data_IF_016206422471
#
_entry.id   IF_016206422471
#
_cell.length_a   1.000
_cell.length_b   1.000
_cell.length_c   1.000
_cell.angle_alpha   90.00
_cell.angle_beta   90.00
_cell.angle_gamma   90.00
#
_symmetry.space_group_name_H-M   'P 1'
#
loop_
_entity.id
_entity.type
_entity.pdbx_description
1 polymer ?
#
# COMPACT_ATOMS: atom_id res chain seq x y z
N UNK A 1 -5.72 -1.36 -18.72
CA UNK A 1 -5.70 -0.35 -18.05
C UNK A 1 -6.49 0.14 -16.69
N UNK A 2 -5.16 -0.06 -15.50
CA UNK A 2 -5.45 -0.79 -14.26
C UNK A 2 -5.32 0.03 -12.71
N UNK A 3 -4.27 0.88 -13.13
CA UNK A 3 -4.77 2.18 -11.83
C UNK A 3 -3.64 3.26 -12.29
N UNK A 4 -4.09 4.57 -11.67
CA UNK A 4 -3.41 5.86 -12.44
C UNK A 4 -2.17 5.91 -11.44
N UNK A 5 -1.35 6.23 -11.62
CA UNK A 5 0.06 6.40 -11.38
C UNK A 5 1.12 7.63 -12.07
N UNK A 6 1.95 8.30 -10.79
CA UNK A 6 2.70 9.32 -11.47
C UNK A 6 3.24 9.02 -12.79
N UNK A 7 3.57 7.72 -13.48
CA UNK A 7 4.38 7.62 -14.87
C UNK A 7 3.38 7.18 -15.32
N UNK A 8 1.63 7.38 -15.30
CA UNK A 8 0.96 6.72 -16.11
C UNK A 8 0.19 5.73 -15.61
N UNK A 9 -0.65 5.46 -16.40
CA UNK A 9 -1.75 4.49 -16.35
C UNK A 9 -1.42 3.03 -16.27
N UNK A 10 -0.74 2.14 -15.42
CA UNK A 10 -0.19 0.69 -15.00
C UNK A 10 -0.75 -0.04 -14.32
N UNK A 11 -0.56 -1.70 -14.01
CA UNK A 11 -0.43 -2.33 -12.85
C UNK A 11 1.16 -3.04 -12.89
N UNK A 12 1.17 -3.10 -11.38
CA UNK A 12 2.11 -3.99 -10.81
C UNK A 12 2.36 -5.21 -11.11
N UNK A 13 3.81 -5.38 -11.51
CA UNK A 13 4.71 -6.45 -12.19
C UNK A 13 5.86 -7.04 -11.87
N UNK A 14 6.06 -8.03 -11.56
CA UNK A 14 7.60 -8.76 -10.62
C UNK A 14 7.43 -8.89 -9.14
N UNK A 15 8.53 -7.89 -8.92
CA UNK A 15 9.00 -8.34 -7.71
C UNK A 15 7.73 -7.34 -6.72
N UNK A 16 7.57 -6.01 -7.19
CA UNK A 16 6.76 -5.14 -6.67
C UNK A 16 5.62 -5.52 -7.05
N UNK A 17 4.67 -6.55 -7.82
CA UNK A 17 3.45 -7.23 -7.30
C UNK A 17 4.04 -8.22 -6.67
N UNK A 18 5.07 -8.92 -6.59
CA UNK A 18 4.78 -10.18 -5.16
C UNK A 18 4.96 -8.86 -4.02
N UNK A 19 5.47 -8.28 -3.64
CA UNK A 19 5.41 -7.15 -2.49
C UNK A 19 4.07 -7.29 -2.05
N UNK A 20 3.50 -6.62 -3.05
CA UNK A 20 2.09 -6.70 -2.60
C UNK A 20 1.45 -7.51 -2.95
N UNK A 21 1.13 -8.75 -3.08
CA UNK A 21 0.40 -9.51 -2.72
C UNK A 21 1.00 -10.04 -1.63
N UNK A 22 1.78 -9.97 -1.00
CA UNK A 22 2.33 -10.90 0.44
C UNK A 22 1.53 -9.84 1.27
N UNK A 23 1.77 -8.28 0.96
CA UNK A 23 1.15 -7.45 2.15
C UNK A 23 -0.75 -7.76 1.78
N UNK A 24 -0.97 -8.01 0.36
CA UNK A 24 -2.90 -8.29 0.82
C UNK A 24 -2.84 -9.48 1.61
N UNK A 25 -1.79 -10.04 1.32
CA UNK A 25 -2.15 -11.55 1.90
C UNK A 25 -2.28 -11.62 3.08
N UNK A 26 -1.16 -11.11 3.85
CA UNK A 26 -1.65 -10.60 5.53
C UNK A 26 -2.53 -9.68 5.85
N UNK A 27 -2.98 -8.86 5.33
CA UNK A 27 -4.17 -7.76 5.61
C UNK A 27 -5.47 -8.71 5.10
N UNK A 28 -5.48 -10.19 4.59
CA UNK A 28 -6.83 -10.94 4.18
C UNK A 28 -6.37 -11.42 5.59
N UNK A 29 -5.15 -12.52 5.98
CA UNK A 29 -5.76 -12.97 6.97
C UNK A 29 -6.22 -12.68 8.79
N UNK A 30 -5.71 -11.25 8.54
CA UNK A 30 -6.42 -10.67 9.44
C UNK A 30 -7.71 -10.27 9.49
N UNK A 31 -8.18 -9.90 8.19
CA UNK A 31 -10.07 -9.71 7.99
C UNK A 31 -10.61 -11.21 8.74
N UNK A 32 -9.57 -12.17 8.11
CA UNK A 32 -10.55 -13.57 8.46
C UNK A 32 -10.83 -13.86 9.77
N UNK A 33 -9.36 -13.34 10.35
CA UNK A 33 -9.70 -13.44 12.27
C UNK A 33 -10.65 -12.79 12.74
N UNK A 34 -10.85 -11.37 12.20
CA UNK A 34 -11.82 -10.44 12.73
C UNK A 34 -13.59 -11.06 12.28
N UNK A 35 -13.38 -11.96 11.32
CA UNK A 35 -14.51 -12.32 10.80
C UNK A 35 -14.70 -13.86 11.81
N UNK A 36 -13.97 -14.36 12.54
CA UNK A 36 -13.71 -15.76 12.96
C UNK A 36 -14.42 -15.00 14.73
N UNK A 37 -13.22 -14.12 15.45
CA UNK A 37 -13.50 -13.49 16.75
C UNK A 37 -13.90 -12.32 16.95
N UNK A 38 -14.77 -11.85 16.11
CA UNK A 38 -15.23 -10.44 16.45
C UNK A 38 -14.65 -9.22 16.59
N UNK A 39 -13.43 -9.44 16.37
CA UNK A 39 -12.63 -8.28 17.03
C UNK A 39 -12.50 -6.89 15.97
N UNK A 40 -12.08 -6.16 16.04
CA UNK A 40 -11.82 -4.82 15.40
C UNK A 40 -10.64 -5.03 14.51
N UNK A 41 -10.54 -4.80 12.97
CA UNK A 41 -9.35 -4.87 12.21
C UNK A 41 -7.85 -3.61 13.11
N UNK A 42 -7.17 -4.50 12.46
CA UNK A 42 -5.90 -3.84 12.69
C UNK A 42 -5.78 -2.50 12.05
N UNK A 43 -5.32 -1.49 13.04
CA UNK A 43 -4.87 -0.34 12.40
C UNK A 43 -3.82 -0.38 11.94
N UNK A 44 -3.49 0.11 10.07
CA UNK A 44 -2.50 0.62 9.24
C UNK A 44 -2.02 2.35 9.56
N UNK A 45 -2.51 2.96 10.17
CA UNK A 45 -2.04 4.33 10.39
C UNK A 45 -3.05 5.13 9.53
N UNK A 46 -3.44 4.77 8.85
CA UNK A 46 -4.60 5.43 7.51
C UNK A 46 -5.51 5.63 7.76
N UNK A 47 -6.13 6.96 8.49
CA UNK A 47 -7.41 6.97 8.82
C UNK A 47 -8.63 6.90 8.25
N UNK A 48 -8.74 7.06 7.03
CA UNK A 48 -10.00 6.65 5.95
C UNK A 48 -10.00 5.29 5.99
N UNK A 49 -8.97 4.90 5.80
CA UNK A 49 -9.22 3.04 5.69
C UNK A 49 -9.27 2.25 6.82
N UNK A 50 -8.66 3.08 7.89
CA UNK A 50 -8.99 2.48 9.44
C UNK A 50 -10.02 2.96 9.99
N UNK A 51 -11.31 3.76 9.62
CA UNK A 51 -12.62 3.68 9.77
C UNK A 51 -13.50 2.93 9.21
N UNK A 52 -12.57 2.30 8.46
CA UNK A 52 -13.62 1.21 7.47
C UNK A 52 -14.24 -0.07 8.46
N UNK A 53 -15.51 -0.80 8.20
CA UNK A 53 -15.55 -1.92 8.50
C UNK A 53 -14.28 -3.11 8.22
N UNK A 54 -14.43 -3.82 8.77
CA UNK A 54 -13.78 -5.28 8.92
C UNK A 54 -14.29 -5.29 6.67
N UNK A 55 -15.31 -5.55 6.72
CA UNK A 55 -16.06 -5.96 5.36
C UNK A 55 -15.48 -5.17 4.37
N UNK A 56 -15.87 -4.02 4.60
CA UNK A 56 -15.78 -2.42 3.80
C UNK A 56 -13.76 -2.57 3.20
N UNK A 57 -13.08 -2.69 4.31
CA UNK A 57 -11.77 -2.97 3.91
C UNK A 57 -11.66 -4.46 3.42
N UNK A 58 -12.34 -6.03 3.25
CA UNK A 58 -12.21 -6.61 2.46
C UNK A 58 -12.88 -6.01 0.82
N UNK A 59 -13.78 -5.24 0.64
CA UNK A 59 -14.36 -4.85 -0.64
C UNK A 59 -13.02 -4.02 -0.99
N UNK A 60 -12.84 -3.20 -0.66
CA UNK A 60 -11.36 -2.30 -1.08
C UNK A 60 -10.06 -2.76 -1.27
N UNK A 61 -9.98 -3.38 -0.85
CA UNK A 61 -8.82 -4.72 -0.76
C UNK A 61 -9.01 -5.42 -1.88
N UNK A 62 -9.73 -6.08 -2.52
CA UNK A 62 -10.40 -6.97 -3.51
C UNK A 62 -10.25 -5.94 -4.89
N UNK A 63 -11.15 -4.91 -4.54
CA UNK A 63 -11.11 -4.25 -5.60
C UNK A 63 -9.96 -3.62 -6.50
N UNK A 64 -8.97 -3.06 -5.05
CA UNK A 64 -7.65 -2.65 -5.39
C UNK A 64 -6.72 -4.02 -5.63
N UNK A 65 -6.38 -5.11 -5.41
CA UNK A 65 -6.10 -6.12 -6.06
C UNK A 65 -6.02 -6.29 -7.37
N UNK A 66 -7.69 -6.33 -8.04
CA UNK A 66 -7.70 -6.55 -9.29
C UNK A 66 -7.54 -5.15 -10.05
N UNK A 67 -7.23 -4.28 -9.62
CA UNK A 67 -6.62 -2.98 -10.16
C UNK A 67 -5.17 -2.97 -10.29
N UNK A 68 -4.79 -3.51 -9.18
CA UNK A 68 -3.46 -3.09 -9.15
C UNK A 68 -2.21 -4.68 -9.91
N UNK A 69 -2.58 -5.73 -9.35
CA UNK A 69 -2.36 -6.93 -9.71
C UNK A 69 -2.37 -7.68 -11.22
N UNK A 70 -3.54 -6.93 -12.15
CA UNK A 70 -4.09 -7.70 -12.93
C UNK A 70 -4.12 -6.41 -13.92
N UNK A 71 -4.82 -6.95 -15.52
CA UNK A 71 -5.14 -6.02 -16.66
C UNK A 71 -6.67 -5.86 -16.48
N UNK A 72 -7.07 -4.77 -16.33
CA UNK A 72 -8.65 -4.35 -16.64
C UNK A 72 -8.93 -3.34 -17.70
N UNK A 73 -10.09 -3.16 -18.37
CA UNK A 73 -10.25 -2.88 -19.13
C UNK A 73 -10.69 -1.11 -18.93
N UNK A 74 -10.76 -0.82 -17.54
CA UNK A 74 -11.18 0.35 -17.23
C UNK A 74 -10.15 1.06 -15.60
N UNK A 75 -9.62 2.30 -15.56
CA UNK A 75 -8.51 2.23 -14.75
C UNK A 75 -9.93 2.73 -13.71
N UNK A 76 -9.38 2.34 -12.75
CA UNK A 76 -10.21 3.07 -11.60
C UNK A 76 -10.13 4.37 -11.21
N UNK A 77 -11.51 4.87 -10.67
CA UNK A 77 -11.61 6.25 -10.43
C UNK A 77 -10.39 6.31 -9.14
N UNK A 78 -9.83 7.57 -8.89
CA UNK A 78 -9.02 7.58 -7.90
C UNK A 78 -9.99 8.82 -6.75
N UNK A 79 -10.29 7.91 -5.81
CA UNK A 79 -10.68 8.23 -4.61
C UNK A 79 -10.18 8.41 -3.05
N UNK A 80 -10.51 9.16 -2.07
CA UNK A 80 -9.55 8.95 -0.52
C UNK A 80 -9.68 8.16 -0.51
N UNK A 81 -10.49 7.13 -0.47
CA UNK A 81 -10.42 5.81 0.17
C UNK A 81 -9.51 4.63 -0.60
N UNK A 82 -9.77 4.90 -2.12
CA UNK A 82 -9.01 3.94 -2.92
C UNK A 82 -7.59 4.17 -2.52
N UNK A 83 -7.16 5.47 -2.56
CA UNK A 83 -5.88 5.70 -2.33
C UNK A 83 -5.30 5.84 -0.71
N UNK A 84 -6.05 6.03 0.02
CA UNK A 84 -5.68 5.28 1.32
C UNK A 84 -5.56 3.69 1.62
N UNK A 85 -6.21 3.07 0.95
CA UNK A 85 -6.14 1.86 0.99
C UNK A 85 -4.84 1.18 0.23
N UNK A 86 -4.45 2.03 -0.37
CA UNK A 86 -2.71 1.63 -1.39
C UNK A 86 -2.10 2.18 0.02
N UNK A 87 -1.99 3.63 0.22
CA UNK A 87 -1.28 3.74 1.49
C UNK A 87 -1.14 2.81 2.57
N UNK A 88 -2.21 2.34 2.76
CA UNK A 88 -2.40 0.77 4.03
C UNK A 88 -1.73 -0.09 3.73
N UNK A 89 -1.64 -0.55 2.17
CA UNK A 89 -1.10 -1.87 1.57
C UNK A 89 0.67 -1.60 2.06
N UNK A 90 0.97 -0.23 1.74
CA UNK A 90 2.45 0.10 1.83
C UNK A 90 2.94 0.23 3.72
N UNK A 91 1.88 0.77 4.45
CA UNK A 91 2.18 0.84 5.93
C UNK A 91 2.20 -0.60 6.42
N UNK A 92 1.03 -1.60 6.28
CA UNK A 92 1.57 -2.71 6.38
C UNK A 92 2.85 -3.29 5.91
N UNK A 93 3.36 -3.16 4.83
CA UNK A 93 4.59 -3.52 4.58
C UNK A 93 6.09 -3.43 5.62
N UNK A 94 5.77 -1.96 6.10
CA UNK A 94 6.42 -1.38 6.92
C UNK A 94 5.99 -2.24 8.07
N UNK A 95 5.31 -2.37 8.69
CA UNK A 95 4.77 -3.03 10.11
C UNK A 95 5.23 -4.32 10.11
N UNK A 96 5.20 -5.07 8.83
CA UNK A 96 5.65 -6.65 8.62
C UNK A 96 7.20 -6.24 8.89
N UNK A 97 7.97 -5.49 7.99
CA UNK A 97 9.26 -5.28 8.37
C UNK A 97 9.68 -5.04 10.11
N UNK A 98 9.20 -4.65 10.53
CA UNK A 98 9.04 -3.92 12.13
C UNK A 98 9.09 -5.13 12.95
N UNK A 99 8.00 -5.78 12.67
CA UNK A 99 7.50 -7.18 12.98
C UNK A 99 8.63 -8.24 12.89
N UNK A 100 9.47 -8.09 11.91
CA UNK A 100 10.07 -9.00 11.52
C UNK A 100 12.00 -9.26 12.03
N UNK A 101 12.20 -7.33 12.26
CA UNK A 101 12.93 -6.54 13.03
C UNK A 101 13.08 -7.16 14.60
N UNK A 102 11.75 -7.14 15.26
CA UNK A 102 11.58 -7.40 16.36
C UNK A 102 11.90 -8.99 17.11
N UNK A 103 11.41 -9.54 16.12
CA UNK A 103 10.77 -10.99 16.12
C UNK A 103 12.55 -11.95 15.91
N UNK A 104 13.13 -11.13 15.35
CA UNK A 104 14.72 -11.47 14.27
C UNK A 104 15.33 -12.41 15.16
N UNK A 105 15.60 -11.77 16.50
CA UNK A 105 16.36 -12.78 17.72
C UNK A 105 15.76 -14.64 17.72
N UNK A 106 14.65 -14.80 17.57
CA UNK A 106 13.78 -15.87 17.71
C UNK A 106 12.90 -16.20 15.93
N UNK A 107 13.03 -15.61 15.07
CA UNK A 107 12.34 -16.13 13.99
C UNK A 107 13.80 -17.08 12.87
N UNK A 108 12.98 -18.18 12.72
CA UNK A 108 13.86 -18.97 11.84
C UNK A 108 15.05 -18.28 10.50
N UNK A 109 16.16 -18.70 10.20
CA UNK A 109 16.27 -18.08 9.46
C UNK A 109 16.26 -17.61 8.03
N UNK A 110 15.42 -18.55 7.62
CA UNK A 110 14.72 -18.27 6.59
C UNK A 110 13.52 -16.84 6.40
N UNK A 111 13.10 -16.60 7.65
CA UNK A 111 11.81 -15.74 7.95
C UNK A 111 12.48 -13.93 8.22
N UNK A 112 14.08 -14.04 8.93
CA UNK A 112 14.76 -13.17 9.80
C UNK A 112 14.56 -11.48 8.70
N UNK A 113 14.53 -12.19 7.42
CA UNK A 113 15.19 -10.77 6.39
C UNK A 113 13.76 -10.71 5.07
N UNK A 114 13.00 -11.54 5.21
CA UNK A 114 12.09 -12.03 4.64
C UNK A 114 11.17 -10.37 3.79
N UNK A 115 11.08 -9.66 4.35
CA UNK A 115 10.38 -8.26 4.25
C UNK A 115 10.96 -7.51 3.45
N UNK A 116 12.34 -7.33 4.77
CA UNK A 116 13.40 -6.87 3.88
C UNK A 116 13.75 -6.83 2.48
N UNK A 117 14.00 -8.23 2.55
CA UNK A 117 14.87 -8.59 1.10
C UNK A 117 13.20 -8.43 0.04
N UNK A 118 12.54 -8.94 0.32
CA UNK A 118 11.41 -8.19 -0.69
C UNK A 118 11.29 -6.68 -1.44
N UNK A 119 11.24 -5.86 0.08
CA UNK A 119 11.33 -4.52 -0.40
C UNK A 119 12.29 -4.03 -1.60
N UNK A 120 13.50 -4.54 -0.72
CA UNK A 120 14.65 -4.38 -1.69
C UNK A 120 14.60 -4.50 -3.15
N UNK A 121 14.37 -5.95 -3.25
CA UNK A 121 13.82 -6.59 -4.64
C UNK A 121 12.75 -5.98 -5.48
N UNK A 122 11.69 -5.52 -4.94
CA UNK A 122 10.76 -3.88 -5.44
C UNK A 122 11.75 -3.42 -5.62
N UNK A 123 12.19 -2.80 -4.72
CA UNK A 123 12.79 -1.49 -5.44
C UNK A 123 13.81 -1.33 -6.00
N UNK A 124 14.64 -2.60 -6.77
CA UNK A 124 15.56 -2.48 -7.61
C UNK A 124 15.45 -3.04 -8.72
N UNK A 125 14.45 -3.93 -8.99
CA UNK A 125 13.84 -3.88 -10.05
C UNK A 125 12.95 -3.19 -11.46
N UNK A 126 12.61 -2.25 -10.52
CA UNK A 126 11.69 -1.07 -10.81
C UNK A 126 12.72 -0.03 -11.05
N UNK A 127 13.96 0.68 -10.67
CA UNK A 127 15.17 0.98 -10.60
C UNK A 127 15.55 1.63 -12.45
N UNK A 128 15.46 2.27 -13.48
CA UNK A 128 15.68 2.31 -14.39
C UNK A 128 17.61 2.68 -14.26
N UNK A 129 18.04 1.69 -14.63
CA UNK A 129 20.00 2.15 -15.05
C UNK A 129 20.19 3.45 -14.99
N UNK A 130 19.50 4.61 -15.93
CA UNK A 130 20.02 6.03 -15.61
C UNK A 130 19.60 6.46 -14.38
N UNK A 131 18.92 6.41 -13.26
CA UNK A 131 18.80 6.92 -11.95
C UNK A 131 19.91 6.41 -10.99
N UNK A 132 20.41 4.84 -11.38
CA UNK A 132 21.51 4.12 -10.48
C UNK A 132 22.54 5.12 -11.01
N UNK A 133 22.56 5.44 -12.05
CA UNK A 133 23.59 5.95 -12.42
C UNK A 133 24.00 7.61 -12.19
N UNK A 134 22.81 8.39 -11.84
CA UNK A 134 22.71 9.23 -11.04
C UNK A 134 23.18 9.95 -9.97
N UNK A 135 22.11 8.77 -9.27
CA UNK A 135 22.92 8.59 -7.54
C UNK A 135 24.15 8.34 -7.49
N UNK A 136 25.00 7.37 -8.18
CA UNK A 136 25.81 6.77 -7.61
C UNK A 136 26.86 7.70 -8.30
N UNK A 137 26.74 8.81 -9.20
CA UNK A 137 27.50 10.02 -9.49
C UNK A 137 27.04 11.74 -8.96
N UNK A 138 25.78 11.50 -7.75
CA UNK A 138 25.31 12.47 -7.63
C UNK A 138 26.12 12.23 -5.63
N UNK A 139 26.96 10.99 -5.21
CA UNK A 139 27.27 11.21 -3.80
C UNK A 139 27.92 12.17 -3.52
N UNK A 140 27.29 13.02 -2.29
CA UNK A 140 28.01 13.76 -1.68
C UNK A 140 28.35 12.42 -0.44
N UNK A 141 29.80 12.64 -0.48
CA UNK A 141 30.68 11.39 0.26
C UNK A 141 30.04 11.05 1.64
N UNK A 142 28.96 11.90 2.36
CA UNK A 142 28.81 12.01 4.00
C UNK A 142 27.23 11.86 3.27
N UNK A 143 26.31 11.54 2.71
CA UNK A 143 24.86 10.78 2.63
C UNK A 143 24.72 9.23 1.89
N UNK A 144 24.39 8.54 2.85
CA UNK A 144 24.18 7.29 2.78
C UNK A 144 22.65 7.21 1.81
N UNK A 145 23.20 6.11 0.61
CA UNK A 145 22.04 5.99 -0.26
C UNK A 145 21.36 5.21 -0.33
N UNK A 146 20.00 4.56 -0.48
CA UNK A 146 18.88 4.01 -0.04
C UNK A 146 19.68 2.54 -0.81
N UNK A 147 20.30 3.00 -1.74
CA UNK A 147 21.21 1.84 -2.41
C UNK A 147 22.46 1.15 -1.48
N UNK A 148 22.64 1.55 -0.54
CA UNK A 148 23.70 0.96 0.84
C UNK A 148 23.04 0.03 1.87
N UNK A 149 21.24 -0.13 1.47
CA UNK A 149 20.75 -0.98 2.39
C UNK A 149 21.26 -2.41 2.89
N UNK A 150 21.66 -2.63 3.91
CA UNK A 150 22.45 -3.86 3.78
C UNK A 150 20.31 -4.78 4.09
N UNK A 151 20.56 -5.56 3.66
CA UNK A 151 18.99 -6.23 4.32
C UNK A 151 19.03 -6.95 6.09
N UNK A 152 20.22 -7.37 6.38
CA UNK A 152 20.38 -7.54 7.89
C UNK A 152 20.25 -6.08 8.94
N UNK A 153 20.25 -4.99 8.26
CA UNK A 153 20.15 -4.16 8.67
C UNK A 153 18.97 -3.86 9.41
N UNK A 154 18.49 -3.56 10.70
CA UNK A 154 17.56 -2.99 11.64
C UNK A 154 16.95 -1.67 11.95
N UNK A 155 17.49 -0.75 10.98
CA UNK A 155 17.17 0.73 10.54
C UNK A 155 16.02 0.51 10.08
N UNK A 156 14.91 0.56 11.21
CA UNK A 156 13.53 0.89 10.63
C UNK A 156 13.06 2.23 9.83
N UNK A 157 13.89 2.87 10.56
CA UNK A 157 13.67 4.39 9.56
C UNK A 157 13.52 4.38 8.20
N UNK A 158 14.75 3.47 8.28
CA UNK A 158 15.69 3.20 6.37
C UNK A 158 14.48 2.52 5.42
N UNK A 159 13.93 1.65 6.19
CA UNK A 159 13.26 0.39 5.51
C UNK A 159 12.07 1.54 4.99
N UNK A 160 11.20 1.75 6.45
CA UNK A 160 10.30 3.25 6.62
C UNK A 160 10.41 3.95 5.03
N UNK A 161 11.58 4.86 4.76
CA UNK A 161 12.11 5.69 3.39
C UNK A 161 11.94 4.94 2.21
N UNK A 162 12.30 3.33 1.94
CA UNK A 162 12.57 2.78 0.72
C UNK A 162 11.08 2.21 0.51
N UNK A 163 10.01 2.02 1.52
CA UNK A 163 8.30 1.51 1.03
C UNK A 163 7.94 2.81 0.70
N UNK A 164 8.35 4.09 1.45
CA UNK A 164 7.70 5.34 0.69
C UNK A 164 7.77 5.56 -0.25
N UNK A 165 9.55 5.41 -0.99
CA UNK A 165 9.32 5.90 -2.36
C UNK A 165 8.78 4.45 -3.48
N UNK A 166 8.63 3.82 -2.77
CA UNK A 166 7.68 2.48 -3.28
C UNK A 166 6.54 2.92 -3.26
N UNK A 167 5.97 3.49 -2.50
CA UNK A 167 4.23 4.07 -2.30
C UNK A 167 3.89 5.26 -3.51
N UNK A 168 5.19 6.09 -3.53
CA UNK A 168 5.17 7.18 -3.92
C UNK A 168 5.11 6.90 -5.76
N UNK A 169 5.63 5.28 -6.14
CA UNK A 169 5.53 4.59 -7.44
C UNK A 169 4.39 4.49 -7.79
N UNK A 170 3.32 4.57 -7.05
CA UNK A 170 1.66 4.16 -7.16
C UNK A 170 0.80 5.15 -6.57
N UNK A 171 0.92 5.58 -5.88
CA UNK A 171 0.08 7.16 -5.24
C UNK A 171 0.10 8.13 -6.26
N UNK A 172 -1.34 8.67 -6.59
CA UNK A 172 -0.93 9.43 -7.38
C UNK A 172 -0.96 10.97 -6.37
N UNK A 173 -1.44 10.78 -5.06
CA UNK A 173 -1.67 12.27 -4.45
C UNK A 173 -1.17 11.40 -2.90
N UNK A 174 -1.26 12.42 -1.71
CA UNK A 174 -1.10 12.17 -0.61
C UNK A 174 -2.59 13.19 0.25
N UNK A 175 -3.48 13.56 -0.73
CA UNK A 175 -4.58 14.10 -0.28
C UNK A 175 -5.25 13.51 0.64
N UNK A 176 -5.89 12.26 0.77
CA UNK A 176 -6.04 11.24 1.78
C UNK A 176 -5.35 11.58 3.17
N UNK A 177 -4.67 12.11 3.25
CA UNK A 177 -3.51 12.06 4.90
C UNK A 177 -4.19 13.23 5.46
N UNK A 178 -5.10 14.52 4.81
CA UNK A 178 -5.34 15.66 5.26
C UNK A 178 -6.72 15.74 5.49
N UNK A 179 -7.82 14.32 5.38
CA UNK A 179 -8.69 14.35 5.97
C UNK A 179 -9.18 15.05 6.82
N UNK A 180 -8.39 14.78 8.55
CA UNK A 180 -8.55 14.98 9.42
C UNK A 180 -8.97 16.72 9.40
N UNK A 181 -7.83 17.36 8.80
CA UNK A 181 -7.97 19.10 8.60
C UNK A 181 -9.38 19.58 7.74
N UNK A 182 -9.56 18.53 6.65
CA UNK A 182 -10.49 18.87 6.23
C UNK A 182 -11.89 18.69 6.50
N UNK A 183 -12.24 17.80 7.63
CA UNK A 183 -13.17 17.49 8.33
C UNK A 183 -13.49 18.51 9.34
N UNK A 184 -12.60 18.71 9.90
CA UNK A 184 -12.93 19.87 10.63
C UNK A 184 -13.13 21.48 10.44
N UNK A 185 -12.98 21.12 8.76
CA UNK A 185 -12.82 22.75 8.74
C UNK A 185 -14.42 23.21 8.18
N UNK A 186 -14.78 24.34 8.18
CA UNK A 186 -15.82 24.69 8.02
C UNK A 186 -16.39 24.44 6.61
N UNK A 187 -17.58 23.97 6.29
CA UNK A 187 -17.64 23.50 4.63
C UNK A 187 -17.21 24.41 3.40
N UNK A 188 -17.18 25.95 4.21
CA UNK A 188 -17.05 27.03 2.92
C UNK A 188 -15.13 26.72 2.92
N UNK A 189 -14.89 26.51 3.42
CA UNK A 189 -13.21 26.24 4.01
C UNK A 189 -12.61 25.50 3.40
N UNK A 190 -13.56 24.35 3.25
CA UNK A 190 -13.10 22.87 3.32
C UNK A 190 -13.37 22.82 1.49
N UNK A 191 -13.86 23.52 1.00
CA UNK A 191 -14.53 23.56 -0.44
C UNK A 191 -13.16 24.25 -0.68
N UNK A 192 -13.16 25.50 -0.09
CA UNK A 192 -11.82 26.63 -0.69
C UNK A 192 -10.56 25.76 -1.09
N UNK A 193 -10.03 24.55 0.02
CA UNK A 193 -8.98 24.60 0.13
C UNK A 193 -8.46 23.01 -0.90
N UNK A 194 -9.86 22.37 -1.08
CA UNK A 194 -10.58 21.38 -2.24
C UNK A 194 -9.63 21.86 -3.72
N UNK A 195 -10.65 23.45 -3.83
CA UNK A 195 -10.38 23.71 -4.99
C UNK A 195 -9.00 24.67 -5.41
N UNK A 196 -8.43 24.28 -4.10
CA UNK A 196 -6.97 25.53 -4.49
C UNK A 196 -5.97 23.96 -4.55
N UNK A 197 -6.35 23.23 -3.84
CA UNK A 197 -5.33 21.98 -4.34
C UNK A 197 -5.56 21.05 -5.35
N UNK A 198 -6.71 21.18 -5.79
CA UNK A 198 -7.18 20.23 -6.97
C UNK A 198 -8.19 19.67 -7.07
N UNK A 199 -8.28 19.15 -5.69
CA UNK A 199 -9.13 17.81 -4.74
C UNK A 199 -10.02 17.48 -5.72
N UNK A 200 -10.90 16.66 -6.14
CA UNK A 200 -11.92 16.68 -6.71
C UNK A 200 -13.26 16.61 -5.78
N UNK A 201 -14.53 17.43 -6.43
CA UNK A 201 -15.38 17.02 -4.85
C UNK A 201 -15.99 15.38 -4.40
N UNK A 202 -16.01 14.60 -5.69
CA UNK A 202 -16.20 13.57 -5.30
C UNK A 202 -15.27 12.75 -3.99
N UNK A 203 -14.10 13.18 -4.17
CA UNK A 203 -12.65 12.31 -3.56
C UNK A 203 -13.16 11.98 -2.23
N UNK A 204 -13.36 12.59 -0.77
CA UNK A 204 -13.49 12.61 0.53
C UNK A 204 -14.72 12.00 0.61
N UNK A 205 -15.92 12.19 -0.24
CA UNK A 205 -17.49 11.58 0.16
C UNK A 205 -17.54 10.43 -0.52
N UNK A 206 -16.35 9.60 -1.43
CA UNK A 206 -16.39 8.27 -2.00
C UNK A 206 -17.03 7.54 -0.72
N UNK A 207 -18.05 6.51 -1.09
CA UNK A 207 -18.92 5.74 -0.11
C UNK A 207 -17.95 4.03 -0.07
N UNK A 208 -17.02 3.88 0.37
CA UNK A 208 -16.36 2.58 0.38
C UNK A 208 -17.47 1.22 0.16
N UNK A 209 -16.73 0.19 -0.50
CA UNK A 209 -18.17 -0.76 -0.98
C UNK A 209 -18.70 -1.29 -0.05
N UNK A 210 -19.72 -1.49 0.38
CA UNK A 210 -20.51 -2.50 1.79
C UNK A 210 -21.09 -3.56 0.82
N UNK A 211 -20.75 -4.84 0.85
CA UNK A 211 -20.67 -6.15 0.63
C UNK A 211 -21.37 -6.32 1.51
N UNK A 212 -22.55 -7.93 1.28
CA UNK A 212 -23.67 -8.33 1.78
C UNK A 212 -22.98 -9.62 2.41
N UNK A 213 -22.97 -10.46 3.21
CA UNK A 213 -22.13 -11.56 3.70
C UNK A 213 -22.19 -12.40 2.84
N UNK A 214 -22.75 -12.64 1.84
CA UNK A 214 -22.63 -13.63 -0.10
C UNK A 214 -21.74 -13.15 -0.66
N UNK A 215 -21.42 -11.76 -0.79
CA UNK A 215 -20.28 -11.12 -1.34
C UNK A 215 -19.12 -11.58 -0.60
N UNK A 216 -18.72 -11.42 0.74
CA UNK A 216 -18.30 -11.19 1.81
C UNK A 216 -17.33 -12.80 1.20
N UNK A 217 -18.43 -13.89 1.60
CA UNK A 217 -16.94 -15.29 0.73
C UNK A 217 -16.28 -14.99 -0.29
N UNK A 218 -17.62 -14.81 -1.20
CA UNK A 218 -16.50 -14.29 -2.82
C UNK A 218 -15.77 -13.89 -2.62
N UNK A 219 -15.46 -12.18 -1.95
CA UNK A 219 -14.61 -11.37 -2.04
C UNK A 219 -12.88 -11.99 -1.53
N UNK A 220 -13.17 -13.20 -0.21
CA UNK A 220 -12.20 -13.95 0.21
C UNK A 220 -11.61 -14.94 -0.72
N UNK A 221 -12.32 -15.21 -1.46
CA UNK A 221 -12.07 -16.55 -2.72
C UNK A 221 -11.75 -15.75 -3.66
N UNK A 222 -11.92 -14.56 -4.17
CA UNK A 222 -10.94 -13.72 -4.87
C UNK A 222 -9.87 -13.50 -4.69
N UNK A 223 -9.47 -12.60 -3.29
CA UNK A 223 -8.19 -12.33 -2.72
C UNK A 223 -7.44 -13.28 -2.66
N UNK A 224 -7.77 -14.71 -2.11
CA UNK A 224 -7.26 -15.91 -1.93
C UNK A 224 -6.27 -16.13 -3.38
N UNK A 225 -6.98 -15.98 -4.71
CA UNK A 225 -6.98 -16.57 -5.82
C UNK A 225 -5.81 -15.76 -6.26
N UNK A 226 -6.55 -14.20 -5.83
CA UNK A 226 -5.16 -13.05 -6.50
C UNK A 226 -3.85 -12.82 -5.52
N UNK A 227 -3.79 -13.51 -4.44
CA UNK A 227 -2.51 -13.21 -3.65
C UNK A 227 -1.59 -14.71 -3.80
N UNK A 228 -2.34 -15.55 -4.28
CA UNK A 228 -1.41 -16.83 -4.94
C UNK A 228 -1.12 -16.93 -6.02
N UNK A 229 -1.71 -16.14 -7.01
CA UNK A 229 -1.32 -16.29 -8.27
C UNK A 229 -0.08 -15.72 -8.23
N UNK A 230 1.13 -16.57 -8.39
CA UNK A 230 2.29 -16.43 -8.71
C UNK A 230 2.22 -15.55 -10.53
N UNK A 231 3.04 -14.43 -10.41
CA UNK A 231 3.19 -13.82 -11.86
C UNK A 231 3.95 -14.96 -12.73
N UNK A 232 3.09 -14.54 -14.17
CA UNK A 232 3.54 -15.58 -15.21
C UNK A 232 4.58 -14.54 -15.70
#
# INVERSE_FOLDING_TARGET
MTWHTPSGDRFLVGEEAELVRDSLATMVQELASCRETEEQPWEYGVTLFDELTWQQQLAVLDLLATNLLQETDQTLELSGINEAAVAAVYQNIVQQIELEIELHPVSPEAYRCRWRQAALDAFLENEDDEVLLQEEVSQDADRESVFDLDVESLEVDRWSGLVEMLADRVLWDRDFEMVNVMIDAPPERAAAMRAALGIHSGYYTAIAPDPTDRQVDSLFESLEQLTRAKPR
#
